data_IF_727192360912
#
_entry.id   IF_727192360912
#
_cell.length_a   1.000
_cell.length_b   1.000
_cell.length_c   1.000
_cell.angle_alpha   90.00
_cell.angle_beta   90.00
_cell.angle_gamma   90.00
#
_symmetry.space_group_name_H-M   'P 1'
#
loop_
_entity.id
_entity.type
_entity.pdbx_description
1 polymer ?
#
# COMPACT_ATOMS: atom_id res chain seq x y z
N UNK A 1 49.35 -10.88 -9.05
CA UNK A 1 48.09 -12.10 -9.44
C UNK A 1 46.92 -12.08 -7.82
N UNK A 2 45.54 -12.84 -8.20
CA UNK A 2 44.67 -11.91 -7.49
C UNK A 2 45.05 -12.23 -5.80
N UNK A 3 44.62 -11.55 -5.27
CA UNK A 3 43.58 -12.47 -4.10
C UNK A 3 42.27 -11.26 -3.38
N UNK A 4 41.43 -10.87 -4.08
CA UNK A 4 39.88 -11.53 -3.35
C UNK A 4 39.70 -10.48 -2.20
N UNK A 5 39.14 -9.73 -1.49
CA UNK A 5 38.59 -9.58 -0.05
C UNK A 5 37.19 -9.01 -0.37
N UNK A 6 36.43 -10.10 0.25
CA UNK A 6 34.91 -10.78 0.01
C UNK A 6 34.12 -9.84 0.86
N UNK A 7 33.01 -9.22 0.33
CA UNK A 7 32.06 -8.37 1.06
C UNK A 7 31.11 -9.36 1.43
N UNK A 8 31.56 -9.33 3.12
CA UNK A 8 30.66 -10.50 3.78
C UNK A 8 28.95 -9.39 3.96
N UNK A 9 28.43 -9.96 3.23
CA UNK A 9 26.64 -9.74 3.06
C UNK A 9 26.37 -9.47 4.86
N UNK A 10 26.17 -8.56 5.41
CA UNK A 10 25.35 -8.44 6.61
C UNK A 10 24.07 -8.46 6.33
N UNK A 11 23.17 -9.30 7.16
CA UNK A 11 21.90 -9.47 6.87
C UNK A 11 21.41 -8.46 8.06
N UNK A 12 20.40 -8.06 7.56
CA UNK A 12 19.36 -7.20 8.46
C UNK A 12 19.44 -7.82 9.70
N UNK A 13 19.41 -6.48 10.64
CA UNK A 13 19.71 -7.04 12.43
C UNK A 13 18.38 -7.74 12.61
N UNK A 14 18.35 -8.38 13.19
CA UNK A 14 16.47 -9.25 13.75
C UNK A 14 16.62 -8.52 14.92
N UNK A 15 15.77 -8.33 15.30
CA UNK A 15 15.03 -7.19 16.29
C UNK A 15 15.35 -8.07 17.53
N UNK A 16 15.87 -7.28 18.88
CA UNK A 16 15.64 -7.85 20.10
C UNK A 16 14.97 -6.86 20.82
N UNK A 17 13.92 -7.38 21.82
CA UNK A 17 12.92 -6.53 21.82
C UNK A 17 13.26 -5.65 22.91
N UNK A 18 12.49 -4.09 22.45
CA UNK A 18 13.08 -3.12 23.52
C UNK A 18 14.05 -2.25 23.42
N UNK A 19 14.99 -2.17 22.62
CA UNK A 19 15.72 -1.62 22.30
C UNK A 19 15.46 -0.29 21.18
N UNK A 20 15.85 0.71 20.97
CA UNK A 20 15.49 2.41 20.33
C UNK A 20 16.62 1.56 19.13
N UNK A 21 15.63 1.29 17.70
CA UNK A 21 16.86 1.79 16.27
C UNK A 21 17.71 2.95 16.38
N UNK A 22 18.65 2.26 16.35
CA UNK A 22 19.72 3.60 16.21
C UNK A 22 19.69 3.32 14.35
N UNK A 23 19.34 4.68 14.21
CA UNK A 23 19.65 5.39 12.79
C UNK A 23 20.85 5.91 12.12
N UNK A 24 20.98 5.31 11.63
CA UNK A 24 22.59 6.13 11.01
C UNK A 24 22.35 7.09 10.27
N UNK A 25 20.84 7.68 9.95
CA UNK A 25 20.90 9.36 9.36
C UNK A 25 19.45 9.84 10.13
N UNK A 26 20.09 10.74 10.10
CA UNK A 26 18.81 11.84 10.84
C UNK A 26 17.17 11.75 10.02
N UNK A 27 17.42 11.62 8.93
CA UNK A 27 16.15 11.20 7.91
C UNK A 27 15.84 10.07 8.15
N UNK A 28 16.00 8.63 8.37
CA UNK A 28 15.62 7.91 8.79
C UNK A 28 14.99 7.61 9.86
N UNK A 29 15.72 8.47 11.06
CA UNK A 29 14.78 8.48 12.40
C UNK A 29 13.67 9.31 12.07
N UNK A 30 13.88 10.19 11.58
CA UNK A 30 12.71 11.45 10.82
C UNK A 30 11.02 10.98 10.39
N UNK A 31 11.51 9.84 9.58
CA UNK A 31 10.70 8.59 8.62
C UNK A 31 10.11 7.84 9.79
N UNK A 32 10.93 7.36 10.41
CA UNK A 32 10.36 6.15 11.36
C UNK A 32 9.66 6.94 12.56
N UNK A 33 10.17 7.91 12.99
CA UNK A 33 9.21 8.64 14.14
C UNK A 33 7.93 9.33 13.19
N UNK A 34 7.68 9.63 12.32
CA UNK A 34 6.60 9.52 11.57
C UNK A 34 5.67 8.31 11.16
N UNK A 35 6.46 7.40 10.83
CA UNK A 35 5.90 5.92 10.15
C UNK A 35 5.16 5.49 12.03
N UNK A 36 6.07 5.60 13.00
CA UNK A 36 5.43 5.34 14.16
C UNK A 36 4.36 6.27 14.34
N UNK A 37 4.21 7.63 14.69
CA UNK A 37 3.18 8.19 14.67
C UNK A 37 1.97 7.79 13.89
N UNK A 38 2.45 7.53 12.29
CA UNK A 38 1.09 7.31 11.04
C UNK A 38 0.61 5.66 12.26
N UNK A 39 1.41 4.97 12.79
CA UNK A 39 1.12 3.46 13.61
C UNK A 39 0.18 3.90 15.02
N UNK A 40 0.49 5.18 15.61
CA UNK A 40 -0.46 5.54 16.44
C UNK A 40 -1.48 6.32 16.43
N UNK A 41 -1.51 6.61 15.31
CA UNK A 41 -2.95 7.76 15.33
C UNK A 41 -4.28 6.37 14.33
N UNK A 42 -3.73 5.43 13.87
CA UNK A 42 -4.08 3.99 13.04
C UNK A 42 -4.43 3.30 14.62
N UNK A 43 -3.99 2.89 15.14
CA UNK A 43 -4.27 2.59 16.91
C UNK A 43 -5.56 3.07 17.21
N UNK A 44 -5.20 4.11 17.38
CA UNK A 44 -6.01 5.16 18.21
C UNK A 44 -7.43 5.54 17.53
N UNK A 45 -7.63 5.23 16.26
CA UNK A 45 -8.79 5.22 15.56
C UNK A 45 -9.67 3.41 15.63
N UNK A 46 -8.66 2.60 15.98
CA UNK A 46 -9.31 1.29 15.77
C UNK A 46 -9.75 1.09 17.21
N UNK A 47 -9.33 1.69 18.12
CA UNK A 47 -9.41 1.65 19.60
C UNK A 47 -10.85 2.65 19.83
N UNK A 48 -11.40 3.38 18.93
CA UNK A 48 -12.64 4.16 19.21
C UNK A 48 -13.45 4.32 17.67
N UNK A 49 -13.82 2.97 17.39
CA UNK A 49 -14.72 2.98 16.33
C UNK A 49 -16.31 3.59 16.73
N UNK A 50 -16.88 3.82 17.77
CA UNK A 50 -18.04 3.68 18.23
C UNK A 50 -18.08 4.26 19.83
N UNK A 51 -18.74 5.04 19.94
CA UNK A 51 -19.30 5.41 21.47
C UNK A 51 -20.51 4.46 21.33
N UNK A 52 -20.78 3.39 21.94
CA UNK A 52 -21.65 3.17 22.75
C UNK A 52 -21.73 1.85 22.77
N UNK A 53 -21.25 0.96 24.43
CA UNK A 53 -22.29 -0.21 24.79
C UNK A 53 -21.72 -1.63 24.17
N UNK A 54 -21.73 -2.09 25.55
CA UNK A 54 -21.75 -3.62 25.67
C UNK A 54 -20.76 -4.36 25.69
N UNK A 55 -19.87 -4.59 27.11
CA UNK A 55 -19.64 -5.47 27.02
C UNK A 55 -20.10 -6.85 27.25
N UNK A 56 -19.36 -7.84 26.09
CA UNK A 56 -19.83 -9.51 26.55
C UNK A 56 -18.56 -10.26 25.91
N UNK A 57 -18.26 -10.43 26.62
CA UNK A 57 -17.02 -11.61 26.65
C UNK A 57 -17.58 -12.87 25.69
N UNK A 58 -16.50 -13.20 24.88
CA UNK A 58 -16.97 -14.66 24.51
C UNK A 58 -16.56 -15.42 25.24
N UNK A 59 -18.21 -16.57 25.45
CA UNK A 59 -18.03 -17.94 26.20
C UNK A 59 -17.28 -18.75 25.70
N UNK A 60 -16.34 -19.37 25.76
CA UNK A 60 -15.54 -20.47 25.81
C UNK A 60 -17.14 -21.70 25.88
N UNK A 61 -17.41 -22.32 24.60
CA UNK A 61 -17.63 -23.96 24.52
C UNK A 61 -16.74 -24.77 23.79
N UNK A 62 -16.87 -26.13 24.46
CA UNK A 62 -15.84 -26.96 24.38
C UNK A 62 -16.59 -27.69 23.49
N UNK A 63 -15.93 -28.39 22.52
CA UNK A 63 -16.76 -29.72 21.95
C UNK A 63 -16.16 -30.39 21.24
N UNK A 64 -16.39 -31.85 22.19
CA UNK A 64 -16.05 -33.04 22.15
C UNK A 64 -15.99 -33.89 20.59
N UNK A 65 -15.39 -34.80 20.27
CA UNK A 65 -15.33 -35.56 19.08
C UNK A 65 -16.82 -36.33 18.78
N UNK A 66 -17.15 -36.69 17.89
CA UNK A 66 -18.14 -37.28 17.48
C UNK A 66 -18.06 -38.20 16.47
N UNK A 67 -17.86 -39.74 16.95
CA UNK A 67 -17.77 -40.61 15.95
C UNK A 67 -19.13 -41.56 15.48
N UNK A 68 -19.31 -41.88 14.54
CA UNK A 68 -20.03 -42.73 13.67
C UNK A 68 -20.11 -42.55 12.17
N UNK A 69 -20.91 -43.43 11.66
CA UNK A 69 -20.20 -44.49 11.28
C UNK A 69 -20.36 -44.56 9.46
N UNK A 70 -19.47 -45.56 8.92
CA UNK A 70 -19.56 -45.55 7.66
C UNK A 70 -20.56 -46.44 6.84
N UNK A 71 -21.84 -46.42 6.44
CA UNK A 71 -22.70 -47.18 5.76
C UNK A 71 -22.63 -46.21 3.88
N UNK A 72 -22.51 -47.50 3.58
CA UNK A 72 -22.22 -47.28 1.58
C UNK A 72 -23.66 -47.61 0.92
N UNK A 73 -24.42 -46.36 0.29
CA UNK A 73 -25.44 -46.22 -0.15
C UNK A 73 -25.67 -45.68 -1.54
N UNK A 74 -25.74 -46.78 -2.25
CA UNK A 74 -25.62 -46.36 -3.59
C UNK A 74 -26.60 -45.38 -4.36
N UNK A 75 -26.07 -43.88 -4.68
CA UNK A 75 -27.61 -43.15 -5.36
C UNK A 75 -26.80 -43.34 -6.90
N UNK A 76 -28.53 -43.22 -7.27
CA UNK A 76 -28.42 -43.34 -9.04
C UNK A 76 -27.87 -41.73 -9.44
N UNK A 77 -27.42 -41.60 -10.79
CA UNK A 77 -26.76 -40.64 -11.39
C UNK A 77 -27.99 -39.73 -11.26
N UNK A 78 -28.18 -38.23 -11.72
CA UNK A 78 -28.79 -38.06 -12.51
C UNK A 78 -28.21 -37.32 -13.86
N UNK A 79 -29.59 -37.18 -14.84
CA UNK A 79 -29.30 -37.24 -15.98
C UNK A 79 -28.32 -35.66 -16.80
N UNK A 80 -27.33 -35.85 -17.45
CA UNK A 80 -26.75 -34.69 -18.01
C UNK A 80 -26.33 -33.44 -16.94
N UNK A 81 -24.82 -33.76 -16.66
CA UNK A 81 -24.01 -32.62 -16.20
C UNK A 81 -23.95 -32.15 -17.37
N UNK A 82 -24.01 -30.65 -17.15
CA UNK A 82 -23.52 -29.36 -18.22
C UNK A 82 -22.04 -29.78 -18.54
N UNK A 83 -21.64 -30.51 -19.43
CA UNK A 83 -20.07 -30.31 -19.79
C UNK A 83 -19.88 -29.20 -19.84
N UNK A 84 -18.94 -28.86 -18.87
CA UNK A 84 -17.85 -27.49 -18.05
C UNK A 84 -17.21 -27.15 -19.53
N UNK A 85 -17.67 -26.46 -20.74
CA UNK A 85 -17.21 -26.01 -21.17
C UNK A 85 -15.84 -25.66 -21.20
N UNK A 86 -15.11 -25.91 -21.55
CA UNK A 86 -13.44 -25.70 -20.57
C UNK A 86 -13.01 -24.60 -21.62
N UNK A 87 -13.49 -23.40 -20.62
CA UNK A 87 -13.10 -21.39 -21.03
C UNK A 87 -11.81 -22.41 -21.46
N UNK A 88 -11.28 -21.35 -23.08
CA UNK A 88 -10.27 -21.42 -23.77
C UNK A 88 -9.42 -21.22 -22.42
N UNK A 89 -8.21 -22.40 -22.21
CA UNK A 89 -6.93 -21.39 -21.94
C UNK A 89 -6.49 -20.34 -22.22
N UNK A 90 -6.74 -19.08 -21.61
CA UNK A 90 -6.27 -17.48 -22.19
C UNK A 90 -4.95 -18.28 -21.99
N UNK A 91 -4.05 -18.02 -23.05
CA UNK A 91 -2.84 -18.05 -23.45
C UNK A 91 -2.51 -16.58 -23.29
N UNK A 92 -2.23 -16.57 -22.17
CA UNK A 92 -1.38 -15.29 -21.89
C UNK A 92 -0.15 -15.07 -22.61
N UNK A 93 -0.22 -14.25 -23.59
CA UNK A 93 1.38 -14.05 -23.74
C UNK A 93 1.92 -12.93 -22.25
N UNK A 94 2.88 -13.86 -21.72
CA UNK A 94 3.27 -13.23 -20.31
C UNK A 94 3.71 -11.71 -20.62
N UNK A 95 4.43 -10.88 -20.83
CA UNK A 95 5.56 -10.08 -21.22
C UNK A 95 4.65 -9.11 -21.60
N UNK A 96 2.77 -9.17 -21.60
CA UNK A 96 2.07 -7.76 -22.51
C UNK A 96 1.07 -7.35 -21.53
N UNK A 97 0.56 -8.86 -20.52
CA UNK A 97 -0.60 -8.73 -19.82
C UNK A 97 -0.39 -7.92 -18.39
N UNK A 98 1.07 -8.53 -18.38
CA UNK A 98 1.17 -8.39 -16.86
C UNK A 98 1.70 -6.47 -16.69
N UNK A 99 2.50 -6.15 -17.90
CA UNK A 99 2.52 -4.46 -17.79
C UNK A 99 1.58 -3.78 -18.27
N UNK A 100 0.42 -4.46 -19.06
CA UNK A 100 -0.85 -3.45 -19.06
C UNK A 100 -1.50 -4.02 -17.73
N UNK A 101 -1.61 -5.06 -17.34
CA UNK A 101 -2.23 -4.82 -15.65
C UNK A 101 -1.49 -3.64 -14.60
N UNK A 102 -0.63 -3.53 -15.01
CA UNK A 102 -0.06 -2.42 -13.68
C UNK A 102 -0.24 -1.12 -14.43
N UNK A 103 0.27 -0.94 -15.66
CA UNK A 103 -0.29 0.62 -16.06
C UNK A 103 -1.91 0.95 -16.14
N UNK A 104 -2.19 0.02 -15.96
CA UNK A 104 -3.94 -0.07 -15.74
C UNK A 104 -4.40 0.20 -14.23
N UNK A 105 -3.35 -0.39 -13.16
CA UNK A 105 -3.69 -0.16 -11.94
C UNK A 105 -3.17 1.49 -11.66
N UNK A 106 -1.89 1.69 -12.01
CA UNK A 106 -1.44 2.78 -11.98
C UNK A 106 -2.00 4.07 -12.75
N UNK A 107 -3.14 4.07 -14.10
CA UNK A 107 -3.77 4.74 -13.75
C UNK A 107 -5.06 5.14 -13.32
N UNK A 108 -5.56 3.98 -13.13
CA UNK A 108 -6.55 4.40 -12.09
C UNK A 108 -6.95 5.05 -11.12
N UNK A 109 -5.83 4.79 -10.51
CA UNK A 109 -5.31 5.76 -9.14
C UNK A 109 -4.32 7.25 -9.32
N UNK A 110 -4.32 7.55 -10.37
CA UNK A 110 -3.06 8.52 -10.50
C UNK A 110 -4.24 9.45 -12.26
N UNK A 111 -5.41 9.02 -12.14
CA UNK A 111 -5.56 9.92 -13.55
C UNK A 111 -6.49 11.10 -12.95
N UNK A 112 -5.61 12.74 -13.68
CA UNK A 112 -5.20 12.81 -14.87
C UNK A 112 -3.72 12.69 -15.11
N UNK A 113 -2.76 12.70 -14.02
CA UNK A 113 -1.46 12.26 -13.84
C UNK A 113 -0.63 11.30 -14.44
N UNK A 114 -1.16 10.23 -14.68
CA UNK A 114 -0.61 9.13 -14.94
C UNK A 114 0.47 8.43 -16.18
N UNK A 115 0.88 9.82 -16.70
CA UNK A 115 2.20 9.54 -17.42
C UNK A 115 3.77 10.32 -16.50
N UNK A 116 2.85 10.58 -15.50
CA UNK A 116 4.18 10.75 -14.21
C UNK A 116 4.53 9.53 -13.34
N UNK A 117 5.39 8.89 -12.92
CA UNK A 117 5.68 7.99 -12.01
C UNK A 117 6.51 8.22 -10.72
N UNK A 118 6.04 7.56 -9.79
CA UNK A 118 7.19 7.35 -8.49
C UNK A 118 6.26 8.28 -7.90
N UNK A 119 7.63 9.30 -7.41
CA UNK A 119 7.66 10.27 -6.31
C UNK A 119 6.88 11.76 -7.53
N UNK A 120 6.90 11.55 -8.34
CA UNK A 120 6.71 12.92 -9.27
C UNK A 120 5.19 13.17 -9.59
N UNK A 121 4.68 11.99 -8.86
CA UNK A 121 3.25 11.97 -9.72
C UNK A 121 2.58 12.63 -8.20
N UNK A 122 2.93 12.59 -7.12
CA UNK A 122 2.51 13.60 -5.16
C UNK A 122 2.28 15.15 -5.39
N UNK A 123 3.08 15.74 -6.15
CA UNK A 123 2.55 17.26 -6.15
C UNK A 123 1.35 17.03 -6.59
N UNK A 124 1.37 16.82 -8.11
CA UNK A 124 0.18 17.28 -8.84
C UNK A 124 -1.16 16.39 -8.73
N UNK A 125 -0.93 15.41 -7.60
CA UNK A 125 -1.86 14.43 -6.41
C UNK A 125 -2.62 15.46 -5.62
N UNK A 126 -2.09 16.16 -4.85
CA UNK A 126 -1.70 16.82 -3.81
C UNK A 126 -2.42 18.36 -4.38
N UNK A 127 -2.07 18.73 -5.24
CA UNK A 127 -3.07 19.64 -6.23
C UNK A 127 -4.37 19.70 -6.13
N UNK A 128 -4.40 18.47 -6.93
CA UNK A 128 -5.98 17.98 -6.71
C UNK A 128 -6.47 18.06 -5.82
N UNK A 129 -5.97 17.41 -4.55
CA UNK A 129 -6.43 17.24 -3.15
C UNK A 129 -6.74 18.54 -2.76
N UNK A 130 -6.03 19.87 -3.13
CA UNK A 130 -6.26 20.66 -2.66
C UNK A 130 -7.25 21.50 -3.35
N UNK A 131 -7.87 21.21 -4.86
CA UNK A 131 -8.85 21.64 -5.49
C UNK A 131 -10.09 21.16 -5.02
N UNK A 132 -10.15 19.68 -4.60
CA UNK A 132 -11.37 19.12 -4.14
C UNK A 132 -11.99 19.49 -2.80
N UNK A 133 -10.84 20.52 -1.79
CA UNK A 133 -11.26 20.76 -0.62
C UNK A 133 -11.70 22.06 -0.62
N UNK A 134 -11.19 22.97 -1.72
CA UNK A 134 -11.50 24.29 -1.82
C UNK A 134 -12.60 24.40 -2.71
N UNK A 135 -13.82 23.35 -3.50
CA UNK A 135 -14.29 23.31 -4.33
C UNK A 135 -15.59 23.01 -3.84
N UNK A 136 -15.02 22.14 -2.70
CA UNK A 136 -16.30 21.56 -1.80
C UNK A 136 -16.61 21.57 -0.73
N UNK A 137 -18.47 21.71 0.01
CA UNK A 137 -17.94 21.43 1.81
C UNK A 137 -16.93 20.58 2.43
N UNK A 138 -17.11 20.86 3.57
CA UNK A 138 -16.21 20.18 4.62
C UNK A 138 -16.07 18.60 4.48
N UNK A 139 -17.92 18.04 4.72
CA UNK A 139 -18.30 16.52 4.77
C UNK A 139 -17.87 15.86 3.61
N UNK A 140 -18.15 16.66 2.48
CA UNK A 140 -18.33 16.09 1.15
C UNK A 140 -16.45 16.14 0.46
N UNK A 141 -15.89 17.09 0.96
CA UNK A 141 -14.52 16.70 0.14
C UNK A 141 -14.11 15.70 1.14
N UNK A 142 -14.09 15.32 2.59
CA UNK A 142 -13.72 14.14 3.30
C UNK A 142 -14.67 12.90 2.93
N UNK A 143 -15.23 13.08 2.03
CA UNK A 143 -16.22 11.70 1.82
C UNK A 143 -15.30 11.66 0.26
N UNK A 144 -15.19 12.80 -0.36
CA UNK A 144 -14.42 12.43 -1.65
C UNK A 144 -12.87 11.58 -1.19
N UNK A 145 -12.46 12.13 -0.72
CA UNK A 145 -11.19 11.62 -0.25
C UNK A 145 -10.91 10.53 0.53
N UNK A 146 -12.02 9.84 1.43
CA UNK A 146 -11.91 8.68 1.77
C UNK A 146 -12.07 7.74 0.66
N UNK A 147 -12.80 7.78 0.01
CA UNK A 147 -13.56 7.31 -1.11
C UNK A 147 -12.01 6.95 -1.65
N UNK A 148 -11.58 8.05 -2.44
CA UNK A 148 -10.54 8.15 -3.68
C UNK A 148 -9.34 6.98 -2.76
N UNK A 149 -8.63 7.35 -1.39
CA UNK A 149 -7.96 6.29 -0.82
C UNK A 149 -8.42 5.11 -0.81
N UNK A 150 -10.05 4.60 -0.14
CA UNK A 150 -10.33 3.29 -0.74
C UNK A 150 -9.99 2.68 -2.09
N UNK A 151 -10.15 3.42 -3.71
CA UNK A 151 -9.35 2.70 -4.45
C UNK A 151 -8.65 2.60 -5.03
N UNK A 152 -7.55 3.48 -3.61
CA UNK A 152 -5.72 3.55 -3.97
C UNK A 152 -5.66 2.00 -3.18
N UNK A 153 -6.07 1.67 -1.92
CA UNK A 153 -5.89 0.71 -0.97
C UNK A 153 -6.31 -0.87 -1.81
N UNK A 154 -7.34 -0.99 -3.04
CA UNK A 154 -7.78 -1.84 -4.03
C UNK A 154 -7.02 -2.23 -4.79
N UNK A 155 -6.13 -0.78 -5.16
CA UNK A 155 -5.09 -1.10 -5.98
C UNK A 155 -4.22 -1.66 -5.74
N UNK A 156 -3.78 -1.31 -3.85
CA UNK A 156 -2.21 -1.79 -3.67
C UNK A 156 -2.59 -3.61 -3.35
N UNK A 157 -3.73 -3.84 -2.90
CA UNK A 157 -3.97 -5.35 -2.93
C UNK A 157 -3.97 -5.62 -4.25
N UNK A 158 -4.17 -5.28 -5.58
CA UNK A 158 -4.22 -5.82 -6.72
C UNK A 158 -2.65 -5.84 -6.86
N UNK A 159 -1.69 -4.36 -6.75
CA UNK A 159 -0.30 -5.10 -7.02
C UNK A 159 0.32 -5.98 -6.41
N UNK A 160 0.01 -6.06 -5.06
CA UNK A 160 0.34 -7.42 -4.04
C UNK A 160 0.39 -8.54 -5.02
N UNK A 161 -1.05 -9.20 -5.45
CA UNK A 161 -1.29 -9.87 -6.17
C UNK A 161 -0.37 -9.94 -7.63
N UNK A 162 -0.32 -9.01 -8.16
CA UNK A 162 0.61 -8.79 -9.07
C UNK A 162 2.12 -9.14 -8.98
N UNK A 163 2.17 -8.72 -8.26
CA UNK A 163 4.31 -8.71 -7.12
C UNK A 163 3.74 -10.40 -7.44
N UNK A 164 2.85 -10.67 -6.64
CA UNK A 164 3.53 -12.47 -6.15
C UNK A 164 3.56 -12.95 -7.55
N UNK A 165 2.45 -12.72 -8.59
CA UNK A 165 2.68 -12.97 -9.86
C UNK A 165 3.73 -13.54 -10.87
N UNK A 166 3.93 -12.02 -10.31
CA UNK A 166 5.61 -11.81 -11.54
C UNK A 166 6.41 -12.95 -10.42
N UNK A 167 6.86 -12.48 -9.43
CA UNK A 167 7.51 -13.77 -8.54
C UNK A 167 7.69 -15.08 -9.27
N UNK A 168 6.25 -15.55 -9.12
CA UNK A 168 6.24 -17.05 -9.23
C UNK A 168 6.68 -17.57 -10.92
N UNK A 169 5.96 -16.48 -11.76
CA UNK A 169 5.81 -16.97 -13.59
C UNK A 169 6.93 -15.64 -14.28
N UNK A 170 7.42 -14.60 -13.85
CA UNK A 170 8.00 -14.39 -14.51
C UNK A 170 8.89 -12.68 -13.81
N UNK A 171 9.77 -13.80 -13.29
CA UNK A 171 11.03 -12.71 -11.99
C UNK A 171 11.72 -11.51 -12.97
N UNK A 172 11.65 -11.42 -14.24
CA UNK A 172 12.08 -10.36 -14.93
C UNK A 172 11.18 -9.13 -14.63
N UNK A 173 9.75 -9.23 -14.71
CA UNK A 173 8.94 -8.24 -14.26
C UNK A 173 8.89 -8.01 -12.58
N UNK A 174 9.48 -8.46 -11.78
CA UNK A 174 9.82 -8.57 -10.55
C UNK A 174 9.00 -7.00 -9.75
N UNK A 175 10.86 -6.40 -10.18
CA UNK A 175 11.28 -5.55 -9.64
C UNK A 175 10.15 -4.57 -9.92
N UNK A 176 9.86 -4.34 -11.19
CA UNK A 176 8.71 -3.46 -11.73
C UNK A 176 7.39 -3.47 -11.22
N UNK A 177 7.17 -4.71 -10.76
CA UNK A 177 5.83 -4.82 -9.67
C UNK A 177 6.13 -4.22 -8.37
N UNK A 178 7.10 -4.59 -7.86
CA UNK A 178 7.49 -3.63 -6.47
C UNK A 178 7.93 -2.81 -6.64
N UNK A 179 7.97 -1.67 -7.80
CA UNK A 179 8.29 -0.21 -7.77
C UNK A 179 6.61 0.19 -7.82
N UNK A 180 5.83 -0.48 -8.39
CA UNK A 180 4.48 0.06 -8.62
C UNK A 180 4.03 -0.45 -7.26
N UNK A 181 4.11 -1.23 -6.64
CA UNK A 181 3.76 -1.40 -5.19
C UNK A 181 4.10 -0.46 -3.68
N UNK A 182 5.19 0.11 -3.90
CA UNK A 182 5.83 0.53 -3.24
C UNK A 182 5.09 2.39 -3.56
N UNK A 183 5.15 2.93 -5.09
CA UNK A 183 4.67 3.77 -5.46
C UNK A 183 3.36 3.63 -4.95
N UNK A 184 2.36 3.07 -5.11
CA UNK A 184 1.06 3.32 -4.73
C UNK A 184 0.80 3.53 -3.33
N UNK A 185 1.57 2.69 -2.43
CA UNK A 185 2.44 2.99 -0.85
C UNK A 185 2.16 4.45 -0.89
N UNK A 186 2.74 5.13 -1.59
CA UNK A 186 3.08 6.55 -1.07
C UNK A 186 1.68 7.08 -1.68
N UNK A 187 1.01 6.68 -2.69
CA UNK A 187 -0.36 7.88 -2.84
C UNK A 187 -1.04 7.40 -1.92
N UNK A 188 -1.10 6.15 -1.57
CA UNK A 188 -2.23 6.13 -0.04
C UNK A 188 -1.17 6.88 1.15
N UNK A 189 -0.42 7.27 0.88
CA UNK A 189 0.03 7.77 2.59
C UNK A 189 -0.26 9.30 2.12
N UNK A 190 0.03 10.02 0.83
CA UNK A 190 -0.95 11.14 0.26
C UNK A 190 -1.94 11.24 0.41
N UNK A 191 -3.22 10.29 0.12
CA UNK A 191 -4.55 10.92 0.79
C UNK A 191 -4.97 10.29 2.15
N UNK A 192 -4.35 9.56 2.80
CA UNK A 192 -4.35 9.07 4.15
C UNK A 192 -4.03 10.75 5.02
N UNK A 193 -2.42 11.00 4.89
CA UNK A 193 -2.55 12.30 5.75
C UNK A 193 -3.53 13.49 5.59
N UNK A 194 -3.54 14.15 4.35
CA UNK A 194 -4.01 14.45 3.79
C UNK A 194 -5.67 14.59 4.20
N UNK A 195 -6.42 13.66 4.29
CA UNK A 195 -7.88 13.23 4.94
C UNK A 195 -7.88 13.33 6.25
N UNK A 196 -6.91 12.77 6.78
CA UNK A 196 -6.81 13.14 8.10
C UNK A 196 -6.03 14.49 9.01
N UNK A 197 -5.35 15.20 8.31
CA UNK A 197 -5.28 16.59 8.65
C UNK A 197 -6.29 17.61 8.07
N UNK A 198 -7.06 17.23 7.30
CA UNK A 198 -8.31 17.98 6.63
C UNK A 198 -9.17 17.84 7.50
N UNK A 199 -9.73 16.55 8.12
CA UNK A 199 -10.75 15.99 8.93
C UNK A 199 -10.19 16.87 10.42
N UNK A 200 -9.42 16.48 11.10
CA UNK A 200 -9.60 17.17 11.81
C UNK A 200 -9.48 18.74 12.45
N UNK A 201 -7.96 18.95 11.53
CA UNK A 201 -7.65 20.51 11.61
C UNK A 201 -8.27 21.65 10.59
N UNK A 202 -9.35 21.31 9.45
CA UNK A 202 -9.58 21.96 8.07
C UNK A 202 -8.05 22.14 7.04
N UNK A 203 -8.62 23.14 6.40
CA UNK A 203 -7.74 23.39 5.12
C UNK A 203 -6.39 24.03 5.96
N UNK A 204 -6.72 24.93 6.91
CA UNK A 204 -5.60 25.63 7.71
C UNK A 204 -4.26 25.25 8.03
N UNK A 205 -4.94 23.53 8.87
CA UNK A 205 -4.26 22.62 9.60
C UNK A 205 -3.38 21.98 8.46
N UNK A 206 -4.25 21.47 7.51
CA UNK A 206 -3.54 20.67 6.44
C UNK A 206 -2.17 21.20 6.22
N UNK A 207 -2.41 22.65 5.48
CA UNK A 207 -1.61 23.31 4.94
C UNK A 207 -0.13 23.89 6.23
N UNK A 208 -0.30 24.14 7.31
CA UNK A 208 0.49 24.22 8.18
C UNK A 208 1.37 23.02 8.19
N UNK A 209 0.87 21.99 8.04
CA UNK A 209 1.82 20.12 8.44
C UNK A 209 2.53 20.21 7.40
N UNK A 210 2.31 20.71 5.71
CA UNK A 210 2.66 20.83 4.79
C UNK A 210 3.64 21.45 4.65
N UNK A 211 3.97 22.92 4.94
CA UNK A 211 4.68 23.76 5.28
C UNK A 211 6.05 23.70 5.95
N UNK A 212 5.12 22.82 7.60
CA UNK A 212 6.40 22.22 8.61
C UNK A 212 7.39 20.82 7.71
N UNK A 213 6.99 20.34 6.70
CA UNK A 213 7.76 19.20 6.39
C UNK A 213 7.10 18.31 7.32
N UNK A 214 5.92 17.99 7.72
CA UNK A 214 5.72 17.20 8.63
C UNK A 214 4.84 15.97 8.53
N UNK A 215 5.07 15.79 7.42
CA UNK A 215 3.63 14.92 6.52
C UNK A 215 4.90 13.59 5.47
N UNK A 216 4.95 12.66 5.92
CA UNK A 216 5.56 11.33 5.12
C UNK A 216 5.67 11.54 3.85
N UNK A 217 4.58 12.04 3.15
CA UNK A 217 4.66 11.73 1.45
C UNK A 217 5.61 13.00 1.09
N UNK A 218 5.72 13.76 1.97
CA UNK A 218 6.92 14.53 1.68
C UNK A 218 8.39 14.88 1.52
N UNK A 219 8.88 13.74 3.03
CA UNK A 219 9.97 12.62 2.61
C UNK A 219 10.07 12.35 1.86
N UNK A 220 9.11 12.14 1.20
CA UNK A 220 9.47 11.07 -0.76
C UNK A 220 9.71 11.75 -1.37
N UNK A 221 9.42 13.20 -2.00
CA UNK A 221 9.68 14.06 -2.62
C UNK A 221 11.05 14.93 -2.41
N UNK A 222 11.42 15.08 -1.02
CA UNK A 222 12.77 15.72 -0.54
C UNK A 222 13.81 14.69 -1.02
N UNK A 223 13.53 13.40 -0.22
CA UNK A 223 14.38 12.16 -0.79
C UNK A 223 15.19 12.18 -2.35
N UNK A 224 13.55 12.53 -3.32
CA UNK A 224 14.01 12.18 -4.42
C UNK A 224 14.91 13.24 -5.42
N UNK A 225 14.86 14.30 -4.95
CA UNK A 225 15.31 16.08 -5.39
C UNK A 225 17.15 15.77 -4.74
N UNK A 226 17.19 15.17 -3.98
CA UNK A 226 18.51 15.02 -3.50
C UNK A 226 19.41 14.20 -4.04
N UNK A 227 18.19 12.59 -4.57
CA UNK A 227 19.13 11.85 -5.05
C UNK A 227 19.43 12.52 -6.86
N UNK A 228 18.53 13.21 -7.44
CA UNK A 228 18.70 13.58 -8.57
C UNK A 228 20.28 14.78 -8.34
N UNK A 229 20.16 15.47 -7.19
CA UNK A 229 21.10 16.77 -7.34
C UNK A 229 22.49 16.28 -6.82
N UNK A 230 22.48 15.07 -6.53
CA UNK A 230 23.54 14.54 -6.17
C UNK A 230 24.23 13.65 -7.26
N UNK A 231 22.88 12.76 -8.46
CA UNK A 231 23.94 11.98 -9.61
C UNK A 231 24.49 13.44 -10.36
N UNK A 232 23.96 14.21 -10.72
CA UNK A 232 24.35 15.66 -10.75
C UNK A 232 25.83 15.74 -10.68
N UNK A 233 25.66 16.51 -9.14
CA UNK A 233 27.42 16.65 -9.15
C UNK A 233 28.45 15.46 -8.88
N UNK A 234 28.02 14.42 -8.88
CA UNK A 234 28.99 13.63 -9.08
C UNK A 234 29.42 13.00 -10.86
N UNK A 235 28.55 13.89 -11.43
CA UNK A 235 28.68 13.63 -13.21
C UNK A 235 29.82 15.00 -13.75
N UNK A 236 29.50 15.70 -13.04
CA UNK A 236 30.65 17.23 -12.84
C UNK A 236 31.76 17.30 -12.14
#
# INVERSE_FOLDING_TARGET
>A
MSQLNGKSATCPPKRKRGRPLLYNNNDDRRKARLETRRMSYFNAQELNPLGTGNNNKPKHSKHAPSMKSVSRTVHPQPPDVIKHVQRPALRLKPDSNLRRAMAAIWRRVTEPHHQLTGVEVLQPLYDSVLTVIRTNTRDMAVAILTDTNLHVKDAIKQAERVRDEAHKRDPTYFSEAVKLYRDLQRVDMLYYECSLWFKHNGLTGLLAKVQEGDLLWQLYIEKAEDAEGKLVADIM
#
